data_IF_831946749542
#
_entry.id   IF_831946749542
#
_cell.length_a   1.000
_cell.length_b   1.000
_cell.length_c   1.000
_cell.angle_alpha   90.00
_cell.angle_beta   90.00
_cell.angle_gamma   90.00
#
_symmetry.space_group_name_H-M   'P 1'
#
loop_
_entity.id
_entity.type
_entity.pdbx_description
1 polymer ?
#
# COMPACT_ATOMS: atom_id res chain seq x y z
N UNK A 1 -21.25 -0.54 -17.44
CA UNK A 1 -20.43 -1.10 -18.59
C UNK A 1 -19.45 0.19 -18.06
N UNK A 2 -19.96 1.11 -17.92
CA UNK A 2 -18.97 2.50 -18.24
C UNK A 2 -17.74 2.58 -16.72
N UNK A 3 -17.96 1.74 -15.30
CA UNK A 3 -17.40 1.50 -14.39
C UNK A 3 -16.15 0.54 -14.39
N UNK A 4 -16.51 -0.58 -15.22
CA UNK A 4 -15.53 -1.64 -15.74
C UNK A 4 -14.50 -1.08 -16.82
N UNK A 5 -14.71 -0.15 -17.52
CA UNK A 5 -14.14 0.27 -18.46
C UNK A 5 -13.16 1.37 -17.80
N UNK A 6 -13.65 2.30 -16.92
CA UNK A 6 -12.84 3.51 -16.44
C UNK A 6 -11.43 2.35 -14.99
N UNK A 7 -12.38 1.24 -14.66
CA UNK A 7 -11.42 0.41 -13.74
C UNK A 7 -10.53 -0.44 -14.85
N UNK A 8 -10.86 -0.45 -15.86
CA UNK A 8 -9.67 -1.20 -16.87
C UNK A 8 -8.31 -0.10 -17.36
N UNK A 9 -9.24 1.21 -17.49
CA UNK A 9 -8.16 2.25 -18.10
C UNK A 9 -7.25 3.13 -17.26
N UNK A 10 -8.00 3.21 -16.04
CA UNK A 10 -6.85 2.89 -14.96
C UNK A 10 -5.80 2.28 -14.64
N UNK A 11 -6.60 1.02 -14.75
CA UNK A 11 -5.52 -0.38 -14.82
C UNK A 11 -4.41 -0.35 -15.89
N UNK A 12 -4.91 0.31 -17.21
CA UNK A 12 -4.04 0.44 -18.48
C UNK A 12 -2.84 1.59 -18.07
N UNK A 13 -3.17 2.56 -17.42
CA UNK A 13 -2.94 3.78 -17.56
C UNK A 13 -1.36 3.94 -16.09
N UNK A 14 -1.41 2.73 -15.23
CA UNK A 14 -0.67 2.35 -14.14
C UNK A 14 0.36 1.71 -14.70
N UNK A 15 -0.35 0.83 -15.31
CA UNK A 15 0.89 -0.66 -16.36
C UNK A 15 1.60 -0.71 -16.71
N UNK A 16 1.44 0.40 -17.76
CA UNK A 16 2.29 0.85 -19.00
C UNK A 16 3.48 2.06 -19.23
N UNK A 17 3.34 2.83 -18.07
CA UNK A 17 4.64 3.53 -18.07
C UNK A 17 5.56 2.50 -17.59
N UNK A 18 6.51 1.92 -17.43
CA UNK A 18 7.95 1.80 -17.29
C UNK A 18 8.32 3.11 -16.24
N UNK A 19 8.76 3.11 -15.59
CA UNK A 19 9.22 4.37 -14.92
C UNK A 19 10.74 3.97 -14.85
N UNK A 20 11.80 4.23 -15.52
CA UNK A 20 13.05 4.02 -15.54
C UNK A 20 13.65 4.57 -14.02
N UNK A 21 12.75 5.27 -13.24
CA UNK A 21 13.43 6.21 -12.13
C UNK A 21 13.05 4.76 -10.95
N UNK A 22 11.98 4.14 -10.56
CA UNK A 22 12.02 2.90 -9.66
C UNK A 22 13.44 1.57 -9.80
N UNK A 23 13.50 1.62 -11.39
CA UNK A 23 14.87 0.95 -11.94
C UNK A 23 16.02 1.48 -11.08
N UNK A 24 16.16 2.48 -11.34
CA UNK A 24 17.34 3.55 -11.53
C UNK A 24 17.57 2.98 -9.91
N UNK A 25 16.60 3.92 -8.88
CA UNK A 25 16.56 3.71 -7.68
C UNK A 25 17.00 2.34 -7.18
N UNK A 26 16.43 1.65 -7.40
CA UNK A 26 16.48 0.41 -6.75
C UNK A 26 18.17 -0.07 -7.26
N UNK A 27 19.11 0.03 -8.88
CA UNK A 27 19.94 -0.28 -8.24
C UNK A 27 20.68 0.81 -7.63
N UNK A 28 20.49 1.68 -7.27
CA UNK A 28 22.01 2.49 -6.76
C UNK A 28 21.45 2.39 -5.16
N UNK A 29 20.01 1.87 -4.57
CA UNK A 29 19.71 2.58 -3.19
C UNK A 29 19.33 1.08 -2.76
N UNK A 30 18.99 0.13 -3.40
CA UNK A 30 18.67 -0.95 -3.49
C UNK A 30 16.88 -1.26 -2.70
N UNK A 31 16.29 -2.19 -3.15
CA UNK A 31 15.16 -2.62 -3.43
C UNK A 31 14.16 -2.48 -2.20
N UNK A 32 15.01 -2.33 -0.93
CA UNK A 32 14.15 -2.02 0.30
C UNK A 32 13.63 -0.21 0.16
N UNK A 33 14.62 0.33 -0.63
CA UNK A 33 14.54 1.95 -1.27
C UNK A 33 13.66 1.81 -1.94
N UNK A 34 13.73 1.43 -3.21
CA UNK A 34 12.63 1.33 -4.09
C UNK A 34 11.73 0.68 -3.49
N UNK A 35 10.92 0.00 -2.74
CA UNK A 35 9.81 -0.48 -2.59
C UNK A 35 9.27 0.53 -1.66
N UNK A 36 9.91 1.52 -1.12
CA UNK A 36 9.17 2.58 -0.23
C UNK A 36 8.78 3.76 -1.12
N UNK A 37 9.75 4.08 -2.54
CA UNK A 37 9.53 5.09 -3.07
C UNK A 37 7.96 4.45 -4.38
N UNK A 38 8.27 3.43 -4.26
CA UNK A 38 7.07 3.03 -4.97
C UNK A 38 5.29 2.89 -4.28
N UNK A 39 5.76 2.83 -3.14
CA UNK A 39 4.54 2.87 -2.09
C UNK A 39 4.38 4.27 -2.42
N UNK A 40 5.15 5.18 -2.00
CA UNK A 40 4.68 6.77 -2.02
C UNK A 40 3.93 6.93 -2.80
N UNK A 41 4.64 6.83 -4.28
CA UNK A 41 4.13 7.01 -5.88
C UNK A 41 2.51 6.54 -6.07
N UNK A 42 2.69 5.55 -5.31
CA UNK A 42 1.44 4.52 -5.73
C UNK A 42 0.08 5.27 -5.05
N UNK A 43 0.59 6.05 -3.80
CA UNK A 43 -0.47 6.39 -2.54
C UNK A 43 -0.77 7.74 -3.14
N UNK A 44 0.43 8.84 -3.47
CA UNK A 44 0.01 10.27 -4.02
C UNK A 44 -1.15 10.12 -5.04
N UNK A 45 -0.64 9.14 -6.28
CA UNK A 45 -1.84 9.14 -7.19
C UNK A 45 -3.53 7.96 -6.63
N UNK A 46 -3.39 7.57 -5.73
CA UNK A 46 -4.48 6.39 -4.88
C UNK A 46 -5.51 7.61 -4.18
N UNK A 47 -4.60 8.75 -3.66
CA UNK A 47 -5.08 9.42 -2.76
C UNK A 47 -6.09 11.04 -3.39
N UNK A 48 -5.57 11.03 -4.54
CA UNK A 48 -6.64 12.18 -5.57
C UNK A 48 -7.87 11.78 -5.84
N UNK A 49 -8.50 10.79 -5.62
CA UNK A 49 -9.77 10.28 -5.59
C UNK A 49 -10.69 10.57 -4.35
N UNK A 50 -10.02 10.11 -3.40
CA UNK A 50 -10.69 10.68 -1.66
C UNK A 50 -10.41 12.74 -1.65
N UNK A 51 -9.76 12.89 -1.48
CA UNK A 51 -9.51 14.32 -1.62
C UNK A 51 -10.41 15.07 -2.56
N UNK A 52 -11.07 14.69 -4.31
CA UNK A 52 -11.43 15.59 -4.80
C UNK A 52 -12.97 15.24 -4.33
N UNK A 53 -13.29 14.11 -3.81
CA UNK A 53 -14.36 13.90 -3.18
C UNK A 53 -14.69 14.94 -2.18
N UNK A 54 -13.89 14.57 -1.51
CA UNK A 54 -13.92 15.58 0.24
C UNK A 54 -13.85 17.12 -0.10
N UNK A 55 -13.13 17.93 -1.60
CA UNK A 55 -13.54 19.35 -1.30
C UNK A 55 -14.60 19.23 -1.99
N UNK A 56 -15.43 18.26 -2.63
CA UNK A 56 -16.75 18.50 -2.59
C UNK A 56 -17.89 18.16 -1.84
N UNK A 57 -17.63 17.52 -1.35
CA UNK A 57 -18.82 17.59 0.03
C UNK A 57 -18.28 18.50 1.08
N UNK A 58 -17.02 19.45 1.19
CA UNK A 58 -16.88 20.24 1.89
C UNK A 58 -17.29 21.86 0.87
N UNK A 59 -17.23 21.84 -0.35
CA UNK A 59 -18.04 23.01 -0.69
C UNK A 59 -19.15 22.80 -0.61
N UNK A 60 -19.87 21.71 -0.78
CA UNK A 60 -21.66 21.81 -0.21
C UNK A 60 -22.03 21.95 1.06
N UNK A 61 -20.61 21.39 2.35
CA UNK A 61 -21.29 21.75 2.86
C UNK A 61 -21.16 22.87 3.43
N UNK A 62 -20.22 24.03 3.28
CA UNK A 62 -20.14 25.52 3.03
C UNK A 62 -21.11 26.42 2.12
N UNK A 63 -21.70 25.77 1.20
CA UNK A 63 -23.05 26.36 0.76
C UNK A 63 -24.37 26.32 1.36
N UNK A 64 -24.73 25.18 1.87
CA UNK A 64 -25.83 24.53 2.76
C UNK A 64 -26.05 24.59 4.25
N UNK A 65 -24.59 25.04 5.01
CA UNK A 65 -24.61 25.27 6.17
C UNK A 65 -25.01 26.73 6.47
N UNK A 66 -25.95 26.75 7.03
CA UNK A 66 -27.04 27.66 8.20
C UNK A 66 -27.21 27.39 9.42
N UNK A 67 -26.22 28.11 10.48
CA UNK A 67 -26.17 28.17 11.97
C UNK A 67 -27.51 27.81 12.73
N UNK A 68 -28.41 29.00 11.83
CA UNK A 68 -29.79 29.34 12.38
C UNK A 68 -30.98 28.48 11.66
N UNK A 69 -30.85 27.64 10.85
CA UNK A 69 -31.72 26.71 10.64
C UNK A 69 -31.77 25.29 11.05
N UNK A 70 -32.69 24.99 11.94
CA UNK A 70 -32.91 23.75 11.85
C UNK A 70 -32.44 22.51 10.69
N UNK A 71 -32.78 22.99 9.81
CA UNK A 71 -32.92 21.90 8.94
C UNK A 71 -31.69 21.48 8.02
N UNK A 72 -31.05 21.83 8.63
CA UNK A 72 -29.39 22.27 7.82
C UNK A 72 -28.90 20.77 8.20
N UNK A 73 -29.04 20.52 9.60
CA UNK A 73 -28.28 19.33 10.69
C UNK A 73 -27.88 18.10 9.82
N UNK A 74 -29.45 17.59 9.44
CA UNK A 74 -29.08 16.36 8.75
C UNK A 74 -28.41 16.06 7.59
N UNK A 75 -28.76 17.25 6.92
CA UNK A 75 -28.40 17.03 5.38
C UNK A 75 -26.67 17.28 5.89
N UNK A 76 -25.48 17.85 7.06
CA UNK A 76 -24.19 17.64 7.29
C UNK A 76 -23.96 16.46 7.71
N UNK A 77 -24.75 15.33 8.33
CA UNK A 77 -24.35 14.29 9.46
C UNK A 77 -24.60 13.15 8.29
N UNK A 78 -25.68 13.32 7.27
CA UNK A 78 -25.56 12.56 6.43
C UNK A 78 -24.50 12.65 5.20
N UNK A 79 -23.86 13.62 5.14
CA UNK A 79 -22.55 13.64 3.93
C UNK A 79 -21.87 13.47 4.38
N UNK A 80 -21.30 13.51 5.79
CA UNK A 80 -20.23 13.09 6.56
C UNK A 80 -19.84 11.86 7.03
N UNK A 81 -20.86 10.90 7.03
CA UNK A 81 -21.32 10.01 7.37
C UNK A 81 -20.99 9.28 6.42
N UNK A 82 -21.34 9.14 5.01
CA UNK A 82 -20.81 8.94 3.74
C UNK A 82 -19.79 8.96 3.35
N UNK A 83 -18.73 9.85 3.45
CA UNK A 83 -17.51 10.41 3.22
C UNK A 83 -16.94 9.27 4.44
N UNK A 84 -17.36 9.55 5.34
CA UNK A 84 -16.19 8.19 6.76
C UNK A 84 -16.39 7.11 6.08
N UNK A 85 -17.89 6.29 5.39
CA UNK A 85 -17.78 4.67 5.09
C UNK A 85 -17.03 4.75 3.81
N UNK A 86 -16.76 6.04 3.10
CA UNK A 86 -16.22 5.27 1.57
C UNK A 86 -15.02 6.16 1.84
N UNK A 87 -14.40 6.45 3.08
CA UNK A 87 -12.62 6.57 3.46
C UNK A 87 -12.76 4.98 3.79
N UNK A 88 -13.85 4.50 4.59
CA UNK A 88 -12.98 3.37 4.75
C UNK A 88 -12.88 1.75 4.02
N UNK A 89 -13.67 1.73 2.92
CA UNK A 89 -14.28 1.21 1.65
C UNK A 89 -12.67 1.38 0.93
N UNK A 90 -12.16 2.86 0.86
CA UNK A 90 -10.96 3.62 -0.14
C UNK A 90 -9.81 2.62 0.57
N UNK A 91 -9.93 2.87 1.86
CA UNK A 91 -8.77 1.93 2.54
C UNK A 91 -8.71 0.85 2.46
N UNK A 92 -9.26 0.06 2.35
CA UNK A 92 -9.52 -1.32 2.14
C UNK A 92 -9.26 -1.90 1.00
N UNK A 93 -9.86 -1.49 -0.37
CA UNK A 93 -8.98 -1.60 -1.50
C UNK A 93 -7.92 -0.92 -1.77
N UNK A 94 -7.12 0.24 -1.28
CA UNK A 94 -5.71 0.53 -1.47
C UNK A 94 -5.16 -0.51 -0.94
N UNK A 95 -5.62 -1.10 -0.11
CA UNK A 95 -4.52 -1.83 1.04
C UNK A 95 -4.21 -3.31 0.50
N UNK A 96 -5.81 -3.86 -0.46
CA UNK A 96 -5.45 -5.11 -0.98
C UNK A 96 -5.27 -4.70 -2.64
N UNK A 97 -4.95 -3.94 -2.78
CA UNK A 97 -4.27 -3.38 -4.15
C UNK A 97 -3.41 -3.42 -3.93
N UNK A 98 -2.49 -2.75 -3.38
CA UNK A 98 -1.14 -2.58 -2.63
C UNK A 98 -0.47 -3.86 -2.26
N UNK A 99 -0.95 -4.71 -1.55
CA UNK A 99 -0.84 -5.84 -1.73
C UNK A 99 0.01 -7.10 -2.98
N UNK A 100 -1.31 -7.17 -3.26
CA UNK A 100 -1.27 -7.13 -4.90
C UNK A 100 0.15 -7.03 -6.11
N UNK A 101 0.32 -5.66 -5.84
CA UNK A 101 1.74 -4.19 -6.21
C UNK A 101 3.00 -5.13 -5.65
N UNK A 102 3.00 -5.11 -4.39
CA UNK A 102 3.96 -5.21 -3.75
C UNK A 102 4.05 -6.93 -3.90
N UNK A 103 3.32 -7.77 -4.48
CA UNK A 103 3.97 -9.61 -4.54
C UNK A 103 4.75 -9.17 -5.78
N UNK A 104 4.00 -8.45 -6.87
CA UNK A 104 4.56 -7.97 -8.35
C UNK A 104 5.95 -7.72 -7.96
N UNK A 105 6.05 -6.75 -7.34
CA UNK A 105 7.69 -6.36 -6.95
C UNK A 105 8.70 -7.21 -6.59
N UNK A 106 8.54 -7.53 -5.51
CA UNK A 106 8.79 -8.69 -4.91
C UNK A 106 9.28 -9.87 -5.53
N UNK A 107 8.49 -10.15 -6.32
CA UNK A 107 8.76 -11.74 -7.57
C UNK A 107 9.42 -10.93 -8.41
N UNK A 108 9.72 -9.93 -9.21
CA UNK A 108 10.43 -9.39 -10.03
C UNK A 108 11.49 -8.83 -9.74
N UNK A 109 11.83 -8.51 -8.09
CA UNK A 109 13.11 -7.90 -7.80
C UNK A 109 13.76 -9.32 -7.01
N UNK A 110 13.35 -10.84 -7.04
CA UNK A 110 14.13 -11.90 -6.21
C UNK A 110 14.15 -11.69 -5.09
N UNK A 111 13.08 -10.61 -4.36
CA UNK A 111 13.37 -10.51 -2.66
C UNK A 111 13.31 -11.84 -2.24
N UNK A 112 12.30 -12.75 -2.85
CA UNK A 112 11.40 -13.92 -1.71
C UNK A 112 12.93 -14.92 -1.78
N UNK A 113 13.51 -14.70 -2.46
CA UNK A 113 14.63 -15.63 -2.69
C UNK A 113 15.94 -15.19 -1.12
N UNK A 114 16.04 -14.25 -1.81
CA UNK A 114 17.11 -13.76 -0.61
C UNK A 114 16.66 -13.37 0.73
N UNK A 115 15.09 -13.28 0.86
CA UNK A 115 14.96 -12.98 2.68
C UNK A 115 15.33 -14.73 2.88
N UNK A 116 14.89 -15.40 2.04
CA UNK A 116 15.53 -17.18 3.28
C UNK A 116 16.88 -17.44 3.22
N UNK A 117 17.97 -15.81 2.72
CA UNK A 117 19.06 -16.27 2.58
C UNK A 117 19.89 -15.38 4.01
N UNK A 118 18.93 -14.35 4.25
CA UNK A 118 19.00 -13.53 5.29
C UNK A 118 20.29 -14.80 6.68
N UNK A 119 21.53 -13.60 6.54
CA UNK A 119 22.38 -14.42 7.72
C UNK A 119 21.99 -14.15 9.27
N UNK A 120 22.15 -14.41 10.00
CA UNK A 120 21.88 -14.95 11.50
C UNK A 120 22.46 -13.11 11.97
N UNK A 121 21.53 -12.07 12.59
CA UNK A 121 22.10 -11.50 12.86
C UNK A 121 23.01 -11.12 14.37
N UNK A 122 24.18 -10.58 14.03
CA UNK A 122 25.73 -10.69 14.78
C UNK A 122 25.44 -10.85 16.14
N UNK A 123 24.21 -10.57 16.93
CA UNK A 123 23.87 -10.87 18.40
C UNK A 123 23.16 -11.87 18.93
N UNK A 124 22.98 -12.64 17.74
CA UNK A 124 21.83 -14.15 17.87
C UNK A 124 23.27 -15.17 18.41
N UNK A 125 22.42 -15.65 19.56
CA UNK A 125 23.39 -16.89 20.25
C UNK A 125 22.09 -17.81 20.61
N UNK A 126 22.67 -19.43 20.18
CA UNK A 126 21.66 -20.16 20.14
C UNK A 126 22.35 -21.36 20.22
N UNK A 127 21.73 -22.81 19.97
CA UNK A 127 22.58 -23.84 19.82
C UNK A 127 22.30 -24.10 18.09
N UNK A 128 23.75 -24.53 18.27
CA UNK A 128 23.91 -25.43 16.61
C UNK A 128 22.74 -26.56 16.45
N UNK A 129 22.63 -26.59 15.49
CA UNK A 129 21.76 -27.68 14.84
C UNK A 129 21.56 -28.21 13.54
N UNK A 130 21.62 -29.14 12.93
CA UNK A 130 21.76 -29.08 11.44
C UNK A 130 19.99 -28.76 11.20
N UNK A 131 19.83 -28.25 9.96
CA UNK A 131 18.40 -27.81 9.36
C UNK A 131 18.11 -28.75 9.09
N UNK A 132 15.95 -28.48 8.90
CA UNK A 132 16.00 -29.84 7.63
C UNK A 132 15.19 -29.52 6.73
N UNK A 133 15.75 -28.43 5.68
CA UNK A 133 15.72 -27.89 4.81
C UNK A 133 16.84 -28.10 3.86
N UNK A 134 17.54 -27.53 4.55
CA UNK A 134 19.34 -27.38 3.51
C UNK A 134 20.08 -28.48 4.35
N UNK A 135 20.18 -29.01 5.28
CA UNK A 135 20.78 -29.94 5.94
C UNK A 135 22.38 -29.51 6.26
N UNK A 136 22.49 -28.00 6.48
CA UNK A 136 23.54 -27.60 6.61
C UNK A 136 23.86 -27.77 8.39
N UNK A 137 25.11 -27.43 9.26
CA UNK A 137 25.10 -28.01 10.17
C UNK A 137 25.84 -26.98 11.12
N UNK A 138 25.87 -25.84 10.36
CA UNK A 138 26.32 -24.70 10.68
C UNK A 138 25.12 -23.20 11.41
N UNK A 139 24.08 -23.70 11.04
CA UNK A 139 22.81 -22.90 11.50
C UNK A 139 22.55 -23.04 13.29
N UNK A 140 22.51 -21.92 13.42
CA UNK A 140 21.70 -21.68 15.00
C UNK A 140 20.38 -21.42 15.33
N UNK A 141 20.02 -22.06 16.27
CA UNK A 141 18.87 -22.12 16.36
C UNK A 141 18.34 -21.33 18.30
N UNK A 142 17.10 -21.47 18.01
CA UNK A 142 16.81 -20.83 20.15
C UNK A 142 17.06 -21.99 20.53
N UNK A 143 17.29 -21.82 22.00
CA UNK A 143 16.94 -22.83 23.04
C UNK A 143 15.67 -22.47 23.38
N UNK A 144 14.98 -24.42 23.27
CA UNK A 144 13.99 -24.70 23.67
C UNK A 144 13.79 -25.44 25.02
N UNK A 145 14.66 -24.60 25.48
CA UNK A 145 14.43 -24.87 26.86
C UNK A 145 13.30 -24.33 28.12
#
# INVERSE_FOLDING_TARGET
MRVLVSFILVRLFFIGKGNPSIEAIRDYYGEKVALYFAFLYTLCWWLLPPAGIGIICFLVQQVYWRPTDPASEPLRIVMDSLYALMIAVWATVFLEAWKRRQTWFTFRWGQRVEAVREPNRPHFKGMLRRSPIDYHDDDIYFDSR
#
